data_IF_269921512604
#
_entry.id   IF_269921512604
#
_cell.length_a   1.000
_cell.length_b   1.000
_cell.length_c   1.000
_cell.angle_alpha   90.00
_cell.angle_beta   90.00
_cell.angle_gamma   90.00
#
_symmetry.space_group_name_H-M   'P 1'
#
loop_
_entity.id
_entity.type
_entity.pdbx_description
1 polymer ?
#
# COMPACT_ATOMS: atom_id res chain seq x y z
N UNK A 1 -21.22 53.70 -56.82
CA UNK A 1 -21.80 52.42 -56.67
C UNK A 1 -22.02 51.40 -55.32
N UNK A 2 -22.89 51.01 -55.28
CA UNK A 2 -23.17 50.20 -54.03
C UNK A 2 -23.00 49.00 -54.00
N UNK A 3 -22.62 48.49 -53.15
CA UNK A 3 -22.80 47.00 -52.66
C UNK A 3 -22.77 46.82 -51.74
N UNK A 4 -24.19 46.15 -50.72
CA UNK A 4 -24.21 45.50 -50.01
C UNK A 4 -23.66 44.43 -49.49
N UNK A 5 -23.09 44.32 -48.24
CA UNK A 5 -23.10 43.21 -47.59
C UNK A 5 -23.40 43.17 -46.41
N UNK A 6 -25.37 42.41 -46.19
CA UNK A 6 -25.62 41.43 -45.37
C UNK A 6 -24.59 40.55 -44.33
N UNK A 7 -24.30 40.32 -43.47
CA UNK A 7 -23.82 39.07 -42.45
C UNK A 7 -25.20 39.12 -42.38
N UNK A 8 -25.77 37.82 -42.07
CA UNK A 8 -25.88 36.74 -41.13
C UNK A 8 -25.89 36.24 -40.15
N UNK A 9 -26.11 36.90 -39.30
CA UNK A 9 -25.66 36.24 -37.95
C UNK A 9 -26.04 34.47 -37.73
N UNK A 10 -25.93 33.67 -37.87
CA UNK A 10 -26.59 32.25 -37.15
C UNK A 10 -25.99 31.89 -35.93
N UNK A 11 -27.46 32.11 -34.97
CA UNK A 11 -27.60 31.51 -33.62
C UNK A 11 -27.50 30.15 -33.70
N UNK A 12 -26.19 29.77 -32.55
CA UNK A 12 -26.67 28.17 -32.45
C UNK A 12 -27.28 27.67 -31.66
N UNK A 13 -28.18 26.71 -32.35
CA UNK A 13 -29.21 26.11 -31.87
C UNK A 13 -28.60 25.12 -31.04
N UNK A 14 -29.01 25.33 -29.58
CA UNK A 14 -29.45 24.51 -28.32
C UNK A 14 -29.89 22.59 -28.72
N UNK A 15 -29.16 21.84 -29.00
CA UNK A 15 -29.69 20.43 -28.75
C UNK A 15 -30.33 20.32 -27.70
N UNK A 16 -32.05 20.36 -27.59
CA UNK A 16 -32.48 19.83 -26.25
C UNK A 16 -32.61 18.76 -26.34
N UNK A 17 -32.40 17.73 -25.37
CA UNK A 17 -31.71 16.59 -25.35
C UNK A 17 -32.85 16.17 -24.77
N UNK A 18 -33.91 15.03 -25.24
CA UNK A 18 -35.06 14.68 -25.01
C UNK A 18 -34.93 13.82 -23.37
N UNK A 19 -35.84 13.64 -22.71
CA UNK A 19 -35.69 12.96 -21.63
C UNK A 19 -35.28 11.70 -21.85
N UNK A 20 -33.96 10.41 -21.63
CA UNK A 20 -34.34 9.55 -22.06
C UNK A 20 -35.27 8.72 -20.75
N UNK A 21 -36.15 8.22 -20.89
CA UNK A 21 -36.56 6.66 -19.78
C UNK A 21 -36.27 6.62 -18.80
N UNK A 22 -37.05 7.38 -17.64
CA UNK A 22 -37.70 7.15 -16.16
C UNK A 22 -38.50 5.68 -15.86
N UNK A 23 -38.44 4.57 -16.78
CA UNK A 23 -39.85 3.73 -16.49
C UNK A 23 -39.27 2.59 -16.31
N UNK A 24 -38.14 2.91 -15.43
CA UNK A 24 -37.48 1.52 -14.20
C UNK A 24 -36.19 1.65 -13.52
N UNK A 25 -36.02 2.70 -13.24
CA UNK A 25 -34.78 3.13 -12.74
C UNK A 25 -35.31 2.69 -11.08
N UNK A 26 -34.93 1.58 -9.94
CA UNK A 26 -35.22 1.92 -8.61
C UNK A 26 -34.82 2.87 -7.75
N UNK A 27 -35.18 3.06 -6.79
CA UNK A 27 -35.06 4.09 -5.91
C UNK A 27 -33.41 3.50 -5.07
N UNK A 28 -32.71 4.71 -5.02
CA UNK A 28 -31.79 4.15 -3.81
C UNK A 28 -32.25 3.57 -2.48
N UNK A 29 -31.49 2.54 -1.70
CA UNK A 29 -31.56 2.17 -0.40
C UNK A 29 -30.94 3.21 0.21
N UNK A 30 -29.44 3.05 0.15
CA UNK A 30 -28.67 3.65 0.71
C UNK A 30 -26.97 3.98 -0.15
N UNK A 31 -26.34 5.20 -0.06
CA UNK A 31 -25.85 5.78 -0.87
C UNK A 31 -24.62 6.09 0.38
N UNK A 32 -23.38 5.82 -0.21
CA UNK A 32 -21.87 6.21 0.51
C UNK A 32 -20.71 6.90 0.36
N UNK A 33 -21.18 8.07 0.22
CA UNK A 33 -20.35 9.67 -0.32
C UNK A 33 -19.42 9.19 0.64
N UNK A 34 -17.78 9.71 -0.12
CA UNK A 34 -16.55 10.43 -0.11
C UNK A 34 -16.11 11.63 -0.52
N UNK A 35 -15.95 12.26 0.45
CA UNK A 35 -15.90 13.86 0.13
C UNK A 35 -14.42 13.79 -0.71
N UNK A 36 -14.28 14.70 -2.09
CA UNK A 36 -12.99 14.51 -2.21
C UNK A 36 -12.64 16.10 -3.07
N UNK A 37 -13.01 17.20 -2.75
CA UNK A 37 -12.92 18.47 -2.60
C UNK A 37 -12.65 19.32 -3.68
N UNK A 38 -12.47 20.12 -4.09
CA UNK A 38 -13.02 21.13 -5.39
C UNK A 38 -11.94 20.45 -6.80
N UNK A 39 -13.16 20.59 -7.60
CA UNK A 39 -12.23 20.05 -9.08
C UNK A 39 -11.30 20.74 -9.53
N UNK A 40 -10.77 21.80 -9.02
CA UNK A 40 -9.67 22.63 -9.62
C UNK A 40 -8.93 22.98 -8.02
N UNK A 41 -7.47 23.22 -7.92
CA UNK A 41 -6.50 23.50 -6.86
C UNK A 41 -6.79 24.75 -6.93
N UNK A 42 -7.71 25.67 -6.23
CA UNK A 42 -7.46 26.89 -5.81
C UNK A 42 -6.58 26.66 -4.26
N UNK A 43 -4.95 27.49 -4.64
CA UNK A 43 -4.69 27.53 -3.38
C UNK A 43 -4.68 28.44 -2.19
N UNK A 44 -6.37 28.51 -2.19
CA UNK A 44 -6.90 29.62 -0.93
C UNK A 44 -8.36 29.05 -0.17
N UNK A 45 -8.43 27.79 -0.87
CA UNK A 45 -9.53 26.69 -0.45
C UNK A 45 -9.35 25.86 0.34
N UNK A 46 -9.68 25.76 1.49
CA UNK A 46 -8.99 24.26 2.62
C UNK A 46 -10.03 23.46 1.98
N UNK A 47 -9.29 22.43 1.58
CA UNK A 47 -9.88 20.45 0.70
C UNK A 47 -10.76 19.44 2.38
N UNK A 48 -10.39 20.24 3.26
CA UNK A 48 -10.61 19.31 4.36
C UNK A 48 -12.15 20.02 5.12
N UNK A 49 -13.31 19.79 3.91
CA UNK A 49 -14.08 19.52 4.91
C UNK A 49 -14.56 18.87 6.00
N UNK A 50 -14.26 19.35 7.07
CA UNK A 50 -15.00 18.44 8.50
C UNK A 50 -16.55 18.52 8.71
N UNK A 51 -17.58 17.83 8.51
CA UNK A 51 -18.65 17.96 8.48
C UNK A 51 -19.06 16.91 10.34
N UNK A 52 -19.03 18.06 11.23
CA UNK A 52 -19.21 18.02 12.40
C UNK A 52 -20.53 16.95 12.97
N UNK A 53 -21.75 17.41 12.04
CA UNK A 53 -22.67 17.00 12.50
C UNK A 53 -23.83 15.76 10.56
N UNK A 54 -23.11 14.67 11.26
CA UNK A 54 -23.65 13.89 9.98
C UNK A 54 -25.05 13.58 9.86
N UNK A 55 -25.98 13.48 10.59
CA UNK A 55 -27.32 13.76 10.54
C UNK A 55 -27.78 14.87 9.76
N UNK A 56 -27.65 16.04 10.12
CA UNK A 56 -27.81 17.14 9.71
C UNK A 56 -27.40 16.99 7.88
N UNK A 57 -25.92 16.75 7.73
CA UNK A 57 -25.80 15.97 6.30
C UNK A 57 -26.10 15.68 5.63
N UNK A 58 -26.72 14.14 6.52
CA UNK A 58 -27.74 13.14 5.48
C UNK A 58 -28.87 13.94 5.09
N UNK A 59 -29.56 14.61 5.71
CA UNK A 59 -30.72 15.51 5.30
C UNK A 59 -30.64 16.01 4.42
N UNK A 60 -29.74 16.92 4.40
CA UNK A 60 -29.45 18.35 3.80
C UNK A 60 -28.88 17.82 2.46
N UNK A 61 -28.06 16.66 2.15
CA UNK A 61 -28.14 16.22 0.94
C UNK A 61 -29.24 15.50 -0.02
N UNK A 62 -29.69 15.19 0.97
CA UNK A 62 -30.73 14.27 0.90
C UNK A 62 -32.02 14.92 -0.53
N UNK A 63 -31.88 16.26 0.51
CA UNK A 63 -32.98 17.18 -0.08
C UNK A 63 -32.30 17.86 -1.23
N UNK A 64 -30.74 18.32 -1.50
CA UNK A 64 -30.41 18.96 -2.57
C UNK A 64 -30.33 17.69 -3.93
N UNK A 65 -29.70 16.34 -3.67
CA UNK A 65 -29.59 15.26 -4.99
C UNK A 65 -31.16 14.97 -4.79
N UNK A 66 -31.94 15.47 -4.20
CA UNK A 66 -33.74 14.38 -4.90
C UNK A 66 -33.79 14.20 -6.28
N UNK A 67 -33.80 12.93 -6.68
CA UNK A 67 -34.60 12.51 -8.15
C UNK A 67 -33.34 12.31 -8.40
N UNK A 68 -31.86 12.54 -8.58
CA UNK A 68 -30.93 12.51 -9.63
C UNK A 68 -31.11 11.26 -9.52
N UNK A 69 -30.86 10.56 -10.65
CA UNK A 69 -30.27 9.15 -11.27
C UNK A 69 -28.15 9.02 -11.00
N UNK A 70 -28.45 8.33 -9.98
CA UNK A 70 -26.79 8.12 -9.35
C UNK A 70 -26.49 6.68 -9.46
N UNK A 71 -24.76 6.64 -9.82
CA UNK A 71 -24.67 4.97 -10.15
C UNK A 71 -22.99 5.23 -9.52
N UNK A 72 -22.68 3.97 -8.43
CA UNK A 72 -21.21 3.81 -8.51
C UNK A 72 -19.87 4.93 -8.89
N UNK A 73 -19.44 4.95 -8.40
CA UNK A 73 -18.05 6.30 -9.27
C UNK A 73 -18.39 7.47 -9.71
N UNK A 74 -19.85 7.29 -9.64
CA UNK A 74 -19.86 8.69 -9.88
C UNK A 74 -19.50 9.66 -9.00
N UNK A 75 -19.84 10.90 -9.31
CA UNK A 75 -19.18 12.51 -8.22
C UNK A 75 -21.03 13.66 -8.21
N UNK A 76 -21.30 13.84 -7.00
CA UNK A 76 -22.22 14.79 -6.75
C UNK A 76 -21.28 16.10 -6.08
N UNK A 77 -21.69 16.89 -6.52
CA UNK A 77 -21.23 18.30 -6.34
C UNK A 77 -22.23 19.14 -5.72
N UNK A 78 -22.01 19.71 -4.71
CA UNK A 78 -22.61 20.48 -3.98
C UNK A 78 -22.97 21.90 -4.43
N UNK A 79 -24.09 22.47 -4.60
CA UNK A 79 -24.87 23.45 -4.84
C UNK A 79 -25.13 25.00 -3.81
N UNK A 80 -25.33 24.67 -2.77
CA UNK A 80 -25.84 25.57 -1.83
C UNK A 80 -24.88 25.50 -0.67
N UNK A 81 -24.34 25.22 -0.17
CA UNK A 81 -23.57 25.08 1.26
C UNK A 81 -22.06 25.81 0.61
N UNK A 82 -21.69 24.69 -0.12
CA UNK A 82 -20.24 25.05 -0.76
C UNK A 82 -19.89 24.32 -2.33
N UNK A 83 -20.63 25.61 -2.83
CA UNK A 83 -20.60 25.45 -4.37
C UNK A 83 -19.46 24.85 -4.89
N UNK A 84 -19.34 23.78 -5.71
CA UNK A 84 -18.78 22.70 -6.44
C UNK A 84 -18.00 22.03 -5.67
N UNK A 85 -18.00 22.05 -4.21
CA UNK A 85 -17.30 20.95 -3.47
C UNK A 85 -17.65 19.15 -4.03
N UNK A 86 -17.05 18.40 -4.25
CA UNK A 86 -17.27 17.04 -4.78
C UNK A 86 -17.40 15.84 -3.87
N UNK A 87 -18.11 15.27 -4.26
CA UNK A 87 -18.75 13.66 -3.12
C UNK A 87 -18.69 13.08 -4.13
N UNK A 88 -17.35 11.40 -4.26
CA UNK A 88 -17.52 10.72 -4.74
C UNK A 88 -18.75 9.42 -4.06
N UNK A 89 -19.40 8.75 -4.82
CA UNK A 89 -20.51 7.88 -4.70
C UNK A 89 -19.63 6.63 -4.69
N UNK A 90 -18.95 6.16 -3.33
CA UNK A 90 -18.42 4.72 -3.21
C UNK A 90 -19.16 3.94 -3.22
N UNK A 91 -20.13 3.72 -2.77
CA UNK A 91 -21.01 2.01 -2.66
C UNK A 91 -22.37 2.70 -2.98
N UNK A 92 -23.28 2.31 -3.58
CA UNK A 92 -24.52 2.34 -3.87
C UNK A 92 -25.95 1.12 -4.06
N UNK A 93 -26.33 1.28 -3.69
CA UNK A 93 -27.48 0.36 -3.45
C UNK A 93 -29.50 0.36 -3.57
N UNK A 94 -29.77 -0.38 -4.64
CA UNK A 94 -29.07 -0.76 -5.76
C UNK A 94 -28.32 0.13 -6.80
N UNK A 95 -27.46 -0.42 -7.79
CA UNK A 95 -26.91 0.32 -8.86
C UNK A 95 -27.40 0.92 -9.56
N UNK A 96 -26.76 2.41 -10.22
CA UNK A 96 -27.61 3.00 -11.20
C UNK A 96 -29.33 3.30 -10.33
N UNK A 97 -29.41 4.06 -9.60
CA UNK A 97 -30.86 4.29 -9.11
C UNK A 97 -30.99 5.71 -8.43
N UNK A 98 -32.37 6.43 -7.75
CA UNK A 98 -32.69 7.31 -8.03
C UNK A 98 -32.88 7.54 -6.34
N UNK A 99 -32.25 8.98 -6.65
CA UNK A 99 -32.17 9.64 -4.77
C UNK A 99 -33.51 9.50 -4.45
N UNK A 100 -33.94 9.17 -3.49
CA UNK A 100 -35.42 9.50 -3.07
C UNK A 100 -35.49 10.04 -1.29
N UNK A 101 -36.82 10.28 -1.12
CA UNK A 101 -36.83 10.87 0.30
C UNK A 101 -36.31 9.74 1.49
N UNK A 102 -36.18 8.50 1.55
CA UNK A 102 -36.35 7.55 1.88
C UNK A 102 -34.65 7.02 1.94
N UNK A 103 -33.93 7.21 1.09
CA UNK A 103 -32.54 7.22 0.80
C UNK A 103 -31.63 7.99 1.68
N UNK A 104 -30.93 6.34 2.36
CA UNK A 104 -29.79 6.83 3.53
C UNK A 104 -28.68 6.98 2.70
N UNK A 105 -28.01 8.56 3.43
CA UNK A 105 -26.74 8.94 2.49
C UNK A 105 -25.84 8.85 4.19
N UNK A 106 -24.94 7.90 3.74
CA UNK A 106 -23.84 8.20 4.32
C UNK A 106 -22.70 8.57 4.29
N UNK A 107 -22.05 9.46 5.13
CA UNK A 107 -20.51 10.03 4.72
C UNK A 107 -19.70 8.92 5.38
N UNK A 108 -18.42 8.25 4.48
CA UNK A 108 -17.40 8.05 4.61
C UNK A 108 -16.54 8.55 5.26
N UNK A 109 -16.27 8.65 6.93
CA UNK A 109 -15.37 9.27 7.56
C UNK A 109 -14.03 9.66 6.98
N UNK A 110 -13.50 11.03 6.49
CA UNK A 110 -12.12 11.21 6.21
C UNK A 110 -11.16 10.35 7.01
N UNK A 111 -11.19 10.34 8.29
CA UNK A 111 -10.33 9.66 8.79
C UNK A 111 -10.55 7.82 9.16
N UNK A 112 -11.71 7.21 8.03
CA UNK A 112 -12.00 5.81 7.75
C UNK A 112 -11.07 5.22 6.21
N UNK A 113 -11.12 6.85 5.38
CA UNK A 113 -10.18 5.94 4.14
C UNK A 113 -8.85 6.59 3.77
N UNK A 114 -8.47 7.37 4.63
CA UNK A 114 -7.08 7.92 4.76
C UNK A 114 -6.51 6.29 5.06
N UNK A 115 -6.80 5.09 5.58
CA UNK A 115 -6.28 4.25 5.90
C UNK A 115 -6.54 2.91 4.98
N UNK A 116 -6.91 3.19 3.92
CA UNK A 116 -7.36 1.79 2.84
C UNK A 116 -5.36 1.24 3.03
N UNK A 117 -4.25 2.16 3.40
CA UNK A 117 -3.06 2.26 3.50
C UNK A 117 -2.69 1.55 4.80
N UNK A 118 -3.50 1.44 5.93
CA UNK A 118 -2.92 0.39 6.78
C UNK A 118 -4.30 -1.08 7.02
N UNK A 119 -4.05 -1.44 5.90
CA UNK A 119 -4.69 -2.79 6.44
C UNK A 119 -4.22 -3.67 7.91
N UNK A 120 -5.14 -4.35 8.47
CA UNK A 120 -4.73 -5.42 8.93
C UNK A 120 -4.90 -6.62 8.38
N UNK A 121 -3.48 -6.78 7.95
CA UNK A 121 -3.23 -8.22 7.03
C UNK A 121 -2.95 -9.34 7.79
N UNK A 122 -4.02 -10.04 7.14
CA UNK A 122 -4.67 -11.79 7.38
C UNK A 122 -3.12 -12.25 6.62
N UNK A 123 -2.53 -13.05 7.12
CA UNK A 123 -1.34 -13.97 6.37
C UNK A 123 -1.54 -15.32 6.91
N UNK A 124 -1.68 -15.89 5.92
CA UNK A 124 -1.46 -17.48 5.52
C UNK A 124 0.23 -17.77 6.12
N UNK A 125 1.28 -17.22 5.68
CA UNK A 125 2.34 -17.54 5.65
C UNK A 125 3.31 -17.96 7.13
N UNK A 126 3.45 -18.96 7.17
CA UNK A 126 4.18 -19.79 8.12
C UNK A 126 5.99 -19.86 8.30
N UNK A 127 6.48 -19.66 9.45
CA UNK A 127 7.99 -19.46 9.76
C UNK A 127 8.67 -20.73 9.29
N UNK A 128 8.21 -21.26 8.53
CA UNK A 128 8.21 -22.60 8.13
C UNK A 128 8.56 -22.33 6.09
N UNK A 129 7.88 -21.61 6.14
CA UNK A 129 8.03 -21.18 4.53
C UNK A 129 9.03 -19.99 4.06
N UNK A 130 9.48 -19.57 5.47
CA UNK A 130 10.98 -17.97 5.01
C UNK A 130 12.01 -19.39 5.13
N UNK A 131 12.64 -19.68 3.73
CA UNK A 131 13.65 -20.50 3.64
C UNK A 131 15.11 -19.84 4.12
N UNK A 132 16.28 -20.40 5.14
CA UNK A 132 17.49 -19.78 5.73
C UNK A 132 16.80 -18.79 6.51
N UNK A 133 18.02 -17.19 6.46
CA UNK A 133 17.56 -16.18 7.47
C UNK A 133 17.75 -17.21 9.60
N UNK A 134 18.49 -17.84 9.39
CA UNK A 134 18.48 -18.86 10.96
C UNK A 134 18.57 -17.23 12.32
N UNK A 135 19.38 -16.53 11.64
CA UNK A 135 19.82 -15.41 12.80
C UNK A 135 18.84 -14.57 12.76
N UNK A 136 17.85 -14.18 12.04
CA UNK A 136 16.53 -13.85 11.77
C UNK A 136 15.63 -14.56 12.23
N UNK A 137 15.34 -15.56 12.30
CA UNK A 137 14.36 -16.41 12.99
C UNK A 137 15.22 -16.92 14.12
N UNK A 138 15.74 -16.54 14.61
CA UNK A 138 16.68 -16.57 16.20
C UNK A 138 16.27 -15.80 17.19
N UNK A 139 16.50 -14.47 16.37
CA UNK A 139 16.19 -13.15 16.93
C UNK A 139 14.52 -13.05 17.43
N UNK A 140 13.69 -13.43 16.60
CA UNK A 140 12.47 -13.06 16.25
C UNK A 140 11.82 -14.53 17.24
N UNK A 141 12.36 -15.18 18.33
CA UNK A 141 12.22 -16.17 18.95
C UNK A 141 12.17 -15.26 20.16
N UNK A 142 12.77 -14.21 20.55
CA UNK A 142 12.78 -13.03 21.75
C UNK A 142 11.78 -12.57 21.72
N UNK A 143 11.26 -11.76 20.12
CA UNK A 143 10.15 -10.96 19.77
C UNK A 143 8.29 -11.89 19.88
N UNK A 144 8.38 -13.08 20.09
CA UNK A 144 7.61 -14.04 19.94
C UNK A 144 7.09 -14.29 21.44
N UNK A 145 8.24 -14.26 22.41
CA UNK A 145 7.88 -14.19 24.11
C UNK A 145 8.00 -13.11 24.50
N UNK A 146 8.05 -11.92 23.78
CA UNK A 146 8.13 -10.48 24.01
C UNK A 146 6.27 -10.30 23.81
N UNK A 147 5.70 -10.42 22.92
CA UNK A 147 4.79 -9.97 22.29
C UNK A 147 3.59 -11.22 23.04
N UNK A 148 3.74 -12.53 23.23
CA UNK A 148 3.12 -13.49 24.19
C UNK A 148 3.37 -13.09 25.58
N UNK A 149 4.08 -12.33 26.24
CA UNK A 149 3.96 -12.24 27.97
C UNK A 149 5.02 -10.60 28.49
N UNK A 150 4.39 -9.40 27.75
CA UNK A 150 5.08 -8.24 27.90
C UNK A 150 5.96 -8.25 29.20
N UNK A 151 4.96 -8.03 30.11
CA UNK A 151 6.03 -8.06 31.12
C UNK A 151 7.02 -8.49 31.83
N UNK A 152 6.78 -9.58 31.81
CA UNK A 152 8.53 -10.17 31.57
C UNK A 152 9.44 -9.26 31.11
N UNK A 153 9.60 -8.55 30.50
CA UNK A 153 10.74 -7.56 29.54
C UNK A 153 10.51 -6.62 30.49
N UNK A 154 9.47 -5.89 30.76
CA UNK A 154 9.30 -4.41 31.43
C UNK A 154 10.06 -3.49 30.25
N UNK A 155 11.17 -2.31 30.83
CA UNK A 155 11.77 -1.56 29.86
C UNK A 155 12.88 -2.51 29.27
N UNK A 156 12.96 -3.70 29.33
CA UNK A 156 14.23 -4.26 28.24
C UNK A 156 13.28 -5.09 27.30
N UNK A 157 12.03 -4.23 26.52
CA UNK A 157 11.20 -5.18 25.79
C UNK A 157 11.84 -5.03 24.11
N UNK A 158 12.28 -5.39 23.55
CA UNK A 158 12.78 -5.05 22.34
C UNK A 158 11.52 -4.61 21.33
N UNK A 159 11.34 -3.44 21.51
CA UNK A 159 9.83 -2.31 20.76
C UNK A 159 10.43 -2.53 19.02
N UNK A 160 11.28 -1.65 19.08
CA UNK A 160 11.84 -0.87 17.92
C UNK A 160 13.28 -1.86 17.33
N UNK A 161 12.60 -2.48 15.76
CA UNK A 161 13.64 -3.43 15.30
C UNK A 161 13.62 -2.49 13.94
N UNK A 162 15.10 -2.86 12.96
CA UNK A 162 15.33 -2.91 11.74
C UNK A 162 16.06 -4.15 11.14
N UNK A 163 15.12 -4.19 10.13
CA UNK A 163 15.62 -5.09 9.50
C UNK A 163 15.71 -4.64 8.11
N UNK A 164 17.40 -5.16 7.68
CA UNK A 164 18.17 -4.49 6.71
C UNK A 164 18.39 -5.58 6.07
N UNK A 165 18.72 -5.57 4.23
CA UNK A 165 19.87 -6.58 3.26
C UNK A 165 19.23 -6.38 2.19
N UNK A 166 19.46 -6.81 1.20
CA UNK A 166 19.51 -7.07 -0.14
C UNK A 166 17.88 -7.17 -0.64
N UNK A 167 16.95 -6.73 -1.62
CA UNK A 167 16.06 -6.85 -1.72
C UNK A 167 15.65 -8.41 -2.18
N UNK A 168 14.07 -8.94 -1.87
CA UNK A 168 13.50 -10.77 -1.89
C UNK A 168 14.49 -11.19 -1.30
N UNK A 169 15.11 -11.06 -0.11
CA UNK A 169 15.70 -11.73 1.02
C UNK A 169 14.88 -12.07 2.37
N UNK A 170 13.67 -11.71 1.92
CA UNK A 170 12.15 -12.46 2.77
C UNK A 170 12.34 -11.32 3.83
N UNK A 171 12.44 -10.02 3.90
CA UNK A 171 12.32 -9.10 5.29
C UNK A 171 10.51 -9.31 5.52
N UNK A 172 9.93 -8.81 4.42
CA UNK A 172 8.44 -9.17 5.03
C UNK A 172 7.68 -9.95 5.19
N UNK A 173 8.42 -11.15 4.42
CA UNK A 173 8.16 -12.54 4.72
C UNK A 173 7.65 -13.44 5.79
N UNK A 174 8.60 -12.77 6.94
CA UNK A 174 9.50 -13.16 7.85
C UNK A 174 8.25 -12.79 9.05
N UNK A 175 8.30 -10.78 8.76
CA UNK A 175 6.92 -10.08 9.50
C UNK A 175 5.84 -11.19 9.73
N UNK A 176 4.98 -11.09 8.27
CA UNK A 176 4.02 -11.96 8.24
C UNK A 176 4.00 -13.09 8.99
N UNK A 177 4.94 -14.19 8.89
CA UNK A 177 4.74 -15.35 9.22
C UNK A 177 5.29 -15.32 10.76
N UNK A 178 5.46 -14.15 11.47
CA UNK A 178 5.88 -13.90 12.97
C UNK A 178 4.70 -13.51 13.40
N UNK A 179 3.60 -12.56 12.43
CA UNK A 179 2.35 -12.15 13.35
C UNK A 179 1.09 -13.64 13.07
N UNK A 180 1.21 -14.24 11.96
CA UNK A 180 0.74 -15.53 11.94
C UNK A 180 1.03 -16.28 12.69
N UNK A 181 1.99 -16.79 13.41
CA UNK A 181 2.67 -17.43 14.51
C UNK A 181 2.07 -16.99 15.95
N UNK A 182 1.87 -15.64 15.74
CA UNK A 182 1.51 -15.18 17.13
C UNK A 182 -0.58 -14.78 16.91
N UNK A 183 -1.17 -15.15 16.25
CA UNK A 183 -2.21 -14.80 15.72
C UNK A 183 -2.60 -13.17 15.94
N UNK A 184 -1.51 -12.12 16.42
CA UNK A 184 -1.69 -10.53 16.54
C UNK A 184 -1.85 -9.77 14.78
N UNK A 185 -2.59 -8.91 15.10
CA UNK A 185 -2.66 -7.90 14.09
C UNK A 185 -1.04 -7.33 13.22
N UNK A 186 -1.05 -7.41 12.37
CA UNK A 186 -0.26 -6.94 11.69
C UNK A 186 -0.33 -6.00 10.85
N UNK A 187 -0.22 -4.48 10.89
CA UNK A 187 -0.50 -2.82 10.07
C UNK A 187 1.06 -3.18 9.21
N UNK A 188 1.01 -3.73 8.01
CA UNK A 188 1.62 -3.53 6.77
C UNK A 188 1.60 -2.05 6.17
N UNK A 189 2.58 -1.46 6.22
CA UNK A 189 2.39 -0.08 5.40
C UNK A 189 3.79 0.10 4.81
N UNK A 190 3.53 0.77 3.18
CA UNK A 190 4.70 1.34 2.85
C UNK A 190 5.31 2.61 3.07
N UNK A 191 6.85 3.16 3.56
CA UNK A 191 7.02 4.45 3.95
C UNK A 191 6.32 5.70 3.24
N UNK A 192 6.61 5.33 1.96
CA UNK A 192 6.17 6.31 0.90
C UNK A 192 4.52 6.62 0.94
N UNK A 193 3.95 6.07 1.41
CA UNK A 193 2.16 5.60 1.32
C UNK A 193 1.95 6.89 2.66
N UNK A 194 3.02 7.23 3.79
CA UNK A 194 2.97 8.33 4.38
C UNK A 194 3.29 9.34 4.48
N UNK A 195 3.77 9.86 2.97
CA UNK A 195 4.07 10.74 2.31
C UNK A 195 2.44 11.24 1.87
N UNK A 196 1.66 12.78 2.48
CA UNK A 196 0.82 12.91 2.35
C UNK A 196 1.19 14.40 1.04
N UNK A 197 -0.07 14.55 0.51
CA UNK A 197 -0.15 15.60 -0.41
C UNK A 197 -0.74 16.75 0.00
N UNK A 198 -0.80 16.60 1.76
CA UNK A 198 -0.70 18.10 2.50
C UNK A 198 0.49 17.86 3.66
N UNK A 199 0.27 19.39 3.94
CA UNK A 199 1.49 19.47 5.20
C UNK A 199 0.56 19.00 6.53
N UNK A 200 0.83 18.01 7.53
CA UNK A 200 0.60 17.99 8.44
C UNK A 200 -0.81 16.57 8.26
N UNK A 201 -1.08 15.78 6.85
CA UNK A 201 -1.82 15.06 6.62
C UNK A 201 -1.11 13.23 6.61
N UNK A 202 0.70 13.53 7.05
CA UNK A 202 1.24 12.62 7.25
C UNK A 202 1.62 12.33 8.81
N UNK A 203 1.46 13.35 9.20
CA UNK A 203 1.94 13.55 10.73
C UNK A 203 0.62 12.65 11.63
N UNK A 204 -0.94 13.01 11.02
CA UNK A 204 -1.69 12.27 11.06
C UNK A 204 -2.14 10.92 11.04
N UNK A 205 -1.68 10.50 10.01
CA UNK A 205 -1.47 9.41 9.31
C UNK A 205 -0.97 8.04 10.45
N UNK A 206 0.73 8.80 10.73
CA UNK A 206 1.54 8.30 11.72
C UNK A 206 0.86 8.10 13.51
N UNK A 207 -0.05 9.20 13.65
CA UNK A 207 -0.07 9.20 14.89
C UNK A 207 -1.49 7.73 14.71
N UNK A 208 -2.27 7.98 13.58
CA UNK A 208 -3.46 7.05 13.81
C UNK A 208 -3.17 5.53 13.61
N UNK A 209 -2.06 5.24 12.88
CA UNK A 209 -1.43 4.35 12.85
C UNK A 209 -1.17 3.58 14.21
N UNK A 210 -0.24 3.93 14.74
CA UNK A 210 0.07 4.12 16.20
C UNK A 210 -1.02 3.90 17.21
N UNK A 211 -1.65 5.05 16.81
CA UNK A 211 -3.22 4.67 18.32
C UNK A 211 -3.76 3.37 18.01
N UNK A 212 -4.17 3.03 16.31
CA UNK A 212 -4.65 2.01 15.90
C UNK A 212 -4.14 0.62 16.51
N UNK A 213 -2.59 0.31 16.74
CA UNK A 213 -2.02 -1.06 17.19
C UNK A 213 -1.83 -0.85 18.53
N UNK A 214 -1.78 0.24 19.01
CA UNK A 214 -1.97 0.72 20.75
C UNK A 214 -3.49 -0.32 21.00
N UNK A 215 -4.60 0.26 20.19
CA UNK A 215 -6.07 -0.32 20.59
C UNK A 215 -6.05 -1.56 20.00
N UNK A 216 -4.79 -2.25 19.94
CA UNK A 216 -4.96 -4.31 19.55
C UNK A 216 -4.14 -4.48 19.83
N UNK A 217 -3.34 -3.94 20.85
CA UNK A 217 -2.11 -4.74 20.95
C UNK A 217 -2.66 -6.17 21.80
N UNK A 218 -1.44 -7.07 22.06
CA UNK A 218 -0.43 -7.17 21.01
C UNK A 218 -0.22 -6.97 20.02
N UNK A 219 0.05 -6.03 18.97
CA UNK A 219 0.23 -5.94 17.75
C UNK A 219 1.85 -5.67 17.09
N UNK A 220 1.59 -5.97 15.55
CA UNK A 220 3.17 -5.41 14.67
C UNK A 220 2.78 -4.25 14.03
N UNK A 221 3.94 -3.54 13.57
CA UNK A 221 3.90 -2.75 12.54
C UNK A 221 5.01 -2.55 11.62
N UNK A 222 4.66 -2.75 10.67
CA UNK A 222 6.02 -3.10 9.59
C UNK A 222 5.62 -2.01 8.85
N UNK A 223 7.00 -1.11 8.85
CA UNK A 223 7.12 0.08 7.61
C UNK A 223 7.88 -0.50 6.94
N UNK A 224 7.86 -1.09 5.42
CA UNK A 224 8.31 -0.87 4.44
C UNK A 224 8.96 -0.20 3.47
N UNK A 225 10.33 -0.36 3.51
CA UNK A 225 11.31 1.05 2.57
C UNK A 225 11.24 1.88 3.42
N UNK A 226 11.38 1.91 4.60
CA UNK A 226 11.70 2.92 5.53
C UNK A 226 12.60 3.97 5.08
N UNK A 227 13.99 3.54 4.49
CA UNK A 227 14.90 4.84 3.86
C UNK A 227 14.02 5.72 2.46
N UNK A 228 12.79 5.40 2.19
CA UNK A 228 12.32 6.44 1.66
C UNK A 228 11.80 7.74 2.15
N UNK A 229 11.28 7.68 3.47
CA UNK A 229 10.93 8.77 4.98
C UNK A 229 12.04 9.17 5.32
N UNK A 230 13.50 8.50 6.24
CA UNK A 230 14.14 8.28 6.83
C UNK A 230 15.63 8.47 6.28
N UNK A 231 15.40 9.60 5.08
CA UNK A 231 17.11 9.80 4.50
C UNK A 231 17.89 10.64 5.17
N UNK A 232 19.27 10.89 5.50
CA UNK A 232 20.12 11.69 5.93
C UNK A 232 19.67 13.11 5.91
N UNK A 233 19.65 13.92 6.76
CA UNK A 233 19.21 15.11 6.67
C UNK A 233 20.09 16.17 5.56
N UNK A 234 20.79 15.91 4.65
CA UNK A 234 21.51 16.15 3.96
C UNK A 234 20.16 16.57 2.77
N UNK A 235 19.80 15.30 3.04
CA UNK A 235 18.68 15.18 1.49
C UNK A 235 17.53 15.69 1.95
N UNK A 236 17.13 15.71 3.06
CA UNK A 236 15.86 16.55 3.62
C UNK A 236 15.94 17.66 3.51
N UNK A 237 16.79 18.72 2.63
CA UNK A 237 16.57 20.19 2.99
C UNK A 237 15.74 20.39 1.65
N UNK A 238 15.12 19.50 0.83
CA UNK A 238 14.59 19.95 -0.39
C UNK A 238 13.06 19.47 -0.08
N UNK A 239 12.45 18.88 0.93
CA UNK A 239 11.01 18.80 1.38
C UNK A 239 10.96 18.82 2.61
N UNK A 240 10.04 20.03 3.01
CA UNK A 240 10.03 20.45 4.54
C UNK A 240 9.12 19.10 5.16
N UNK A 241 7.92 18.39 4.21
CA UNK A 241 6.94 17.46 4.75
C UNK A 241 7.75 16.26 4.98
N UNK A 242 9.27 15.96 4.45
CA UNK A 242 9.92 14.04 4.97
C UNK A 242 10.58 14.72 6.56
N UNK A 243 11.03 16.06 6.88
CA UNK A 243 11.33 16.29 8.36
C UNK A 243 10.14 16.15 9.39
N UNK A 244 8.76 16.57 8.79
CA UNK A 244 7.72 16.38 9.83
C UNK A 244 7.45 14.86 9.78
N UNK A 245 7.27 14.12 8.91
CA UNK A 245 6.89 12.65 8.82
C UNK A 245 8.16 12.15 9.62
N UNK A 246 9.08 11.93 9.33
CA UNK A 246 10.39 11.92 10.39
C UNK A 246 9.85 11.81 11.92
N UNK A 247 9.67 13.39 12.33
CA UNK A 247 9.83 13.59 13.50
C UNK A 247 8.55 13.18 14.01
N UNK A 248 7.63 13.04 13.78
CA UNK A 248 6.23 12.44 14.18
C UNK A 248 6.29 11.01 14.18
N UNK A 249 7.33 10.31 12.97
CA UNK A 249 7.69 9.11 13.45
C UNK A 249 8.43 8.95 14.85
N UNK A 250 9.09 9.53 14.80
CA UNK A 250 10.47 9.54 16.38
C UNK A 250 9.67 9.02 17.29
N UNK A 251 8.75 10.42 17.68
CA UNK A 251 8.00 10.98 18.84
C UNK A 251 6.67 9.58 18.97
N UNK A 252 6.36 9.24 18.35
CA UNK A 252 5.59 7.76 18.51
C UNK A 252 6.30 6.53 19.04
N UNK A 253 7.27 6.65 17.98
CA UNK A 253 8.19 5.23 18.40
C UNK A 253 8.86 5.77 20.05
N UNK A 254 9.22 6.62 20.27
CA UNK A 254 9.41 7.06 21.89
C UNK A 254 8.27 6.78 22.60
N UNK A 255 7.13 7.13 22.24
CA UNK A 255 5.56 7.23 22.98
C UNK A 255 5.15 5.96 22.99
N UNK A 256 5.40 5.24 22.79
CA UNK A 256 4.73 3.83 22.95
C UNK A 256 5.06 3.06 24.49
N UNK A 257 3.53 3.19 24.80
CA UNK A 257 3.45 3.14 26.75
C UNK A 257 4.23 1.83 26.81
N UNK A 258 5.32 1.67 28.38
CA UNK A 258 5.95 0.29 28.67
C UNK A 258 5.08 -0.91 28.70
N UNK A 259 3.87 -0.53 29.04
CA UNK A 259 2.79 -1.99 29.30
C UNK A 259 1.67 -2.34 27.91
N UNK A 260 2.46 -1.51 26.60
CA UNK A 260 1.50 -2.22 25.26
C UNK A 260 2.34 -3.16 24.90
N UNK A 261 2.43 -4.30 24.51
CA UNK A 261 3.17 -5.15 23.25
C UNK A 261 2.81 -4.65 21.90
N UNK A 262 3.17 -3.45 21.56
CA UNK A 262 3.47 -2.42 20.14
C UNK A 262 4.81 -3.11 19.84
N UNK A 263 4.64 -3.67 18.50
CA UNK A 263 6.41 -4.13 17.97
C UNK A 263 6.58 -3.24 16.70
N UNK A 264 7.31 -2.47 16.75
CA UNK A 264 7.65 -1.25 15.15
C UNK A 264 9.23 -1.86 14.87
N UNK A 265 8.50 -2.61 13.09
CA UNK A 265 9.52 -2.95 12.70
C UNK A 265 9.94 -2.38 11.31
N UNK A 266 11.09 -1.51 10.83
CA UNK A 266 11.15 -1.05 9.64
C UNK A 266 12.08 -1.52 9.05
N UNK A 267 12.33 -1.77 7.51
CA UNK A 267 12.57 -2.71 6.47
C UNK A 267 13.25 -1.82 5.98
N UNK A 268 14.05 -1.82 5.02
CA UNK A 268 15.77 -1.16 4.32
C UNK A 268 16.04 -2.01 3.37
N UNK A 269 16.70 -1.76 2.29
CA UNK A 269 17.84 -1.73 1.44
C UNK A 269 18.79 -1.74 1.38
N UNK A 270 18.88 -0.24 2.12
CA UNK A 270 20.38 0.55 2.21
C UNK A 270 20.20 1.52 3.49
N UNK A 271 20.74 0.56 4.20
CA UNK A 271 21.16 0.58 6.24
C UNK A 271 21.98 2.12 6.04
N UNK A 272 22.99 2.34 5.25
CA UNK A 272 23.60 3.21 5.63
C UNK A 272 23.35 4.49 5.21
N UNK A 273 21.70 4.70 4.30
CA UNK A 273 20.99 5.88 3.87
C UNK A 273 19.97 6.14 5.01
N UNK A 274 19.86 5.56 5.80
CA UNK A 274 19.00 6.05 7.51
C UNK A 274 19.54 7.36 8.14
N UNK A 275 19.19 8.07 8.13
CA UNK A 275 19.24 9.04 9.32
C UNK A 275 19.48 8.61 10.70
N UNK A 276 20.75 8.85 11.53
CA UNK A 276 21.16 8.39 12.09
C UNK A 276 20.47 8.71 13.46
N UNK A 277 19.16 9.87 13.77
CA UNK A 277 18.31 9.81 14.72
C UNK A 277 17.25 8.87 14.78
N UNK A 278 16.97 8.63 13.42
CA UNK A 278 15.78 7.72 12.99
C UNK A 278 16.31 6.16 13.46
N UNK A 279 17.61 6.20 13.16
CA UNK A 279 18.54 4.69 13.16
C UNK A 279 18.85 4.37 14.47
N UNK A 280 18.95 5.26 15.85
CA UNK A 280 19.01 5.00 16.81
C UNK A 280 18.04 4.93 17.73
N UNK A 281 16.78 5.09 16.97
CA UNK A 281 15.62 4.58 17.82
C UNK A 281 14.64 3.17 17.68
N UNK A 282 15.90 2.25 16.46
CA UNK A 282 16.10 0.71 16.32
C UNK A 282 16.88 0.42 17.44
N UNK A 283 16.55 -0.76 18.47
CA UNK A 283 17.22 -1.08 19.80
C UNK A 283 18.29 -2.24 18.87
N UNK A 284 17.54 -3.42 18.12
CA UNK A 284 17.78 -4.49 17.34
C UNK A 284 18.42 -3.98 15.95
N UNK A 285 19.04 -4.83 15.03
CA UNK A 285 19.39 -4.25 13.80
C UNK A 285 19.75 -5.88 13.05
N UNK A 286 18.56 -6.51 12.52
CA UNK A 286 18.83 -7.69 11.63
C UNK A 286 19.17 -8.05 10.41
N UNK A 287 20.48 -8.41 9.73
CA UNK A 287 20.96 -8.63 8.78
C UNK A 287 20.02 -9.78 8.01
N UNK A 288 19.93 -9.70 7.14
CA UNK A 288 19.30 -10.43 5.82
C UNK A 288 20.11 -10.59 4.47
N UNK A 289 20.82 -12.15 4.40
CA UNK A 289 21.51 -12.22 3.49
C UNK A 289 21.24 -12.73 2.86
N UNK A 290 21.78 -13.00 1.30
CA UNK A 290 21.83 -13.76 -0.13
C UNK A 290 21.38 -15.21 0.67
N UNK A 291 20.94 -15.97 0.17
CA UNK A 291 20.63 -17.37 0.34
C UNK A 291 21.79 -18.17 -0.64
N UNK A 292 22.07 -19.03 0.71
CA UNK A 292 23.48 -20.02 0.41
C UNK A 292 22.81 -21.08 -0.71
N UNK A 293 23.77 -22.66 -1.32
CA UNK A 293 23.92 -23.11 -2.35
C UNK A 293 22.29 -24.19 -1.80
N UNK A 294 22.14 -24.63 -0.28
CA UNK A 294 21.35 -25.41 -0.10
C UNK A 294 19.73 -24.91 -0.04
N UNK A 295 19.84 -23.59 1.11
CA UNK A 295 18.51 -22.34 0.86
C UNK A 295 18.32 -21.96 -0.57
N UNK A 296 18.75 -21.66 -1.48
CA UNK A 296 18.33 -21.46 -3.12
C UNK A 296 17.66 -22.81 -3.25
N UNK A 297 18.74 -23.93 -3.24
CA UNK A 297 17.51 -25.40 -3.46
C UNK A 297 16.45 -25.78 -3.03
N UNK A 298 16.19 -25.15 -1.72
CA UNK A 298 14.92 -25.16 -1.20
C UNK A 298 14.09 -24.36 -1.48
N UNK A 299 14.56 -23.09 -1.92
CA UNK A 299 13.67 -22.46 -2.41
C UNK A 299 13.42 -22.45 -4.13
N UNK A 300 13.49 -23.16 -4.68
CA UNK A 300 13.30 -23.92 -6.02
C UNK A 300 12.32 -24.90 -5.91
N UNK A 301 12.68 -26.08 -5.07
CA UNK A 301 11.69 -26.93 -4.37
C UNK A 301 10.78 -26.68 -4.03
N UNK A 302 10.39 -25.61 -3.63
CA UNK A 302 9.31 -24.99 -2.48
C UNK A 302 8.31 -24.38 -3.65
N UNK A 303 8.99 -23.51 -4.32
CA UNK A 303 8.60 -22.70 -5.94
C UNK A 303 7.57 -23.54 -6.84
N UNK A 304 8.52 -24.98 -7.25
CA UNK A 304 8.29 -26.21 -8.28
C UNK A 304 7.49 -26.56 -8.01
N UNK A 305 7.13 -27.02 -6.39
CA UNK A 305 5.90 -27.46 -6.16
C UNK A 305 4.52 -27.10 -6.59
N UNK A 306 4.65 -25.97 -6.63
CA UNK A 306 3.42 -25.27 -7.37
C UNK A 306 3.52 -24.70 -8.48
N UNK A 307 4.27 -25.01 -9.17
CA UNK A 307 4.29 -24.29 -10.34
C UNK A 307 3.25 -25.02 -11.70
N UNK A 308 2.69 -23.89 -12.64
CA UNK A 308 1.11 -24.54 -12.94
C UNK A 308 2.08 -25.54 -14.18
N UNK A 309 2.93 -25.86 -15.00
CA UNK A 309 3.33 -26.46 -15.76
C UNK A 309 4.26 -27.91 -15.37
N UNK A 310 4.05 -29.17 -16.14
CA UNK A 310 4.98 -29.67 -16.04
C UNK A 310 6.73 -29.55 -15.94
N UNK A 311 7.37 -29.46 -15.61
CA UNK A 311 9.20 -29.23 -15.96
C UNK A 311 9.68 -30.99 -15.96
N UNK A 312 10.66 -30.11 -16.66
CA UNK A 312 12.21 -30.95 -16.81
C UNK A 312 13.28 -30.28 -16.68
N UNK A 313 13.25 -30.34 -15.26
CA UNK A 313 14.50 -28.92 -14.56
C UNK A 313 15.18 -29.77 -13.53
N UNK A 314 16.66 -29.79 -13.90
CA UNK A 314 17.53 -30.43 -12.87
C UNK A 314 17.72 -28.91 -11.60
N UNK A 315 17.34 -29.05 -11.13
CA UNK A 315 17.63 -28.31 -9.58
C UNK A 315 19.26 -27.94 -9.45
N UNK A 316 19.96 -29.09 -9.50
CA UNK A 316 21.54 -28.53 -8.72
C UNK A 316 21.84 -27.62 -9.91
N UNK A 317 21.32 -27.84 -11.27
CA UNK A 317 22.16 -26.87 -12.20
C UNK A 317 21.60 -25.87 -11.87
N UNK A 318 20.15 -25.41 -11.68
CA UNK A 318 20.01 -24.36 -11.41
C UNK A 318 20.02 -23.26 -10.07
N UNK A 319 20.20 -24.22 -9.44
CA UNK A 319 21.15 -23.65 -8.17
C UNK A 319 22.61 -22.80 -8.43
N UNK A 320 22.99 -23.68 -9.60
CA UNK A 320 24.47 -23.31 -9.73
C UNK A 320 24.52 -22.24 -10.65
N UNK A 321 23.86 -21.89 -11.67
CA UNK A 321 23.50 -20.46 -11.97
C UNK A 321 22.76 -19.14 -11.37
N UNK A 322 22.68 -19.12 -10.43
CA UNK A 322 21.67 -18.53 -9.58
C UNK A 322 22.91 -18.10 -8.48
N UNK A 323 23.47 -18.05 -8.21
CA UNK A 323 24.59 -17.59 -7.45
C UNK A 323 24.31 -16.19 -6.96
N UNK A 324 24.32 -15.77 -5.98
CA UNK A 324 24.20 -14.48 -5.55
C UNK A 324 22.87 -14.06 -5.93
N UNK A 325 21.62 -14.59 -6.79
CA UNK A 325 20.46 -14.40 -6.25
C UNK A 325 19.39 -14.62 -5.20
N UNK A 326 18.91 -13.56 -4.84
CA UNK A 326 17.56 -13.64 -3.67
C UNK A 326 16.38 -14.71 -4.38
N UNK A 327 15.62 -15.11 -3.05
CA UNK A 327 14.66 -15.42 -3.45
C UNK A 327 13.60 -15.16 -4.48
N UNK A 328 13.49 -13.70 -4.38
CA UNK A 328 12.50 -12.84 -5.31
C UNK A 328 13.08 -13.16 -6.63
N UNK A 329 14.49 -13.30 -7.29
CA UNK A 329 14.92 -13.46 -8.82
C UNK A 329 14.95 -14.76 -8.66
N UNK A 330 14.89 -15.29 -7.99
CA UNK A 330 14.91 -16.91 -8.73
C UNK A 330 13.29 -17.23 -8.91
N UNK A 331 12.62 -16.57 -8.21
CA UNK A 331 10.54 -16.66 -8.32
C UNK A 331 10.84 -16.01 -9.80
N UNK A 332 10.54 -14.65 -9.81
CA UNK A 332 10.33 -13.57 -11.00
C UNK A 332 11.46 -13.93 -12.54
N UNK A 333 12.90 -13.97 -12.02
CA UNK A 333 13.65 -13.78 -13.09
C UNK A 333 13.65 -15.38 -13.70
N UNK A 334 13.96 -16.00 -13.35
CA UNK A 334 14.15 -17.51 -13.63
C UNK A 334 12.84 -18.50 -13.43
N UNK A 335 12.19 -18.64 -12.94
CA UNK A 335 11.11 -19.70 -12.94
C UNK A 335 9.98 -19.10 -13.46
N UNK A 336 9.57 -17.86 -12.96
CA UNK A 336 7.89 -17.13 -14.12
C UNK A 336 8.79 -16.86 -15.54
N UNK A 337 10.02 -16.63 -15.51
CA UNK A 337 10.28 -16.32 -17.21
C UNK A 337 10.42 -17.20 -17.88
N UNK A 338 10.88 -18.65 -17.55
CA UNK A 338 10.94 -19.53 -17.98
C UNK A 338 9.64 -20.37 -18.41
N UNK A 339 8.81 -20.08 -17.45
CA UNK A 339 7.06 -20.18 -17.60
C UNK A 339 6.72 -19.64 -18.56
N UNK A 340 6.29 -18.34 -18.32
CA UNK A 340 6.04 -17.43 -19.41
C UNK A 340 6.70 -17.94 -21.03
N UNK A 341 7.81 -17.99 -21.09
CA UNK A 341 8.39 -18.12 -22.43
C UNK A 341 7.76 -19.74 -22.81
N UNK A 342 7.97 -20.48 -22.19
CA UNK A 342 7.60 -21.89 -22.46
C UNK A 342 5.87 -21.88 -22.72
N UNK A 343 4.79 -20.76 -21.89
CA UNK A 343 3.31 -20.73 -22.24
C UNK A 343 3.55 -20.01 -23.78
N UNK A 344 4.06 -19.00 -24.08
CA UNK A 344 4.26 -18.23 -25.62
C UNK A 344 4.82 -18.96 -26.34
N UNK A 345 5.02 -20.46 -26.34
CA UNK A 345 5.62 -21.32 -27.35
C UNK A 345 4.67 -22.92 -27.44
N UNK A 346 2.95 -22.26 -26.62
CA UNK A 346 2.44 -22.83 -26.86
C UNK A 346 3.34 -24.64 -25.95
N UNK A 347 4.34 -24.27 -25.19
CA UNK A 347 4.39 -25.74 -24.33
C UNK A 347 3.26 -26.22 -23.49
N UNK A 348 3.90 -27.48 -23.17
CA UNK A 348 2.92 -28.08 -21.71
C UNK A 348 4.08 -28.28 -20.46
N UNK A 349 5.24 -28.44 -21.10
CA UNK A 349 6.40 -28.98 -19.77
C UNK A 349 7.39 -27.41 -20.40
N UNK A 350 7.73 -27.37 -18.83
CA UNK A 350 9.12 -26.22 -18.94
C UNK A 350 10.72 -26.60 -19.30
N UNK A 351 11.51 -26.43 -20.28
CA UNK A 351 12.55 -27.37 -20.31
C UNK A 351 13.92 -26.46 -19.73
N UNK A 352 14.97 -26.72 -20.09
CA UNK A 352 16.08 -26.16 -20.24
C UNK A 352 16.34 -24.97 -21.16
N UNK A 353 15.39 -25.14 -22.23
CA UNK A 353 16.33 -23.81 -22.97
C UNK A 353 15.21 -22.64 -22.94
N UNK A 354 14.12 -22.81 -21.70
CA UNK A 354 13.02 -21.53 -21.24
C UNK A 354 14.06 -21.09 -20.40
N UNK A 355 14.71 -21.63 -19.42
CA UNK A 355 15.63 -21.15 -18.63
C UNK A 355 16.62 -20.73 -18.77
N UNK A 356 17.04 -21.16 -20.07
CA UNK A 356 18.52 -19.99 -20.79
C UNK A 356 17.56 -19.42 -21.41
N UNK A 357 17.11 -19.24 -21.88
CA UNK A 357 16.15 -17.77 -22.35
C UNK A 357 16.29 -16.91 -20.86
N UNK A 358 15.51 -17.23 -19.79
CA UNK A 358 15.27 -16.34 -18.49
C UNK A 358 16.36 -16.11 -18.36
N UNK A 359 17.82 -16.38 -18.04
CA UNK A 359 18.97 -16.07 -17.58
C UNK A 359 19.27 -15.15 -18.84
N UNK A 360 19.33 -15.06 -20.17
CA UNK A 360 19.66 -14.19 -21.22
C UNK A 360 18.75 -13.03 -20.88
N UNK A 361 17.76 -12.91 -20.59
CA UNK A 361 17.18 -11.81 -20.64
C UNK A 361 17.26 -11.24 -19.44
N UNK A 362 17.75 -12.11 -17.89
CA UNK A 362 18.34 -10.89 -16.93
C UNK A 362 19.31 -10.80 -17.04
N UNK A 363 20.03 -11.21 -18.18
CA UNK A 363 21.73 -10.60 -17.98
C UNK A 363 21.71 -9.38 -19.02
N UNK A 364 20.81 -9.01 -19.64
CA UNK A 364 20.55 -7.82 -20.80
C UNK A 364 19.76 -6.98 -20.01
N UNK A 365 18.83 -7.04 -19.29
CA UNK A 365 18.53 -5.83 -18.47
C UNK A 365 19.32 -5.45 -17.67
N UNK A 366 20.69 -6.13 -17.05
CA UNK A 366 21.15 -5.90 -16.02
C UNK A 366 22.26 -4.82 -16.49
N UNK A 367 22.66 -5.17 -18.11
CA UNK A 367 23.63 -4.31 -18.38
C UNK A 367 23.13 -2.83 -19.06
N UNK A 368 22.00 -3.13 -19.74
CA UNK A 368 20.73 -2.11 -20.04
C UNK A 368 20.92 -1.04 -19.07
N UNK A 369 20.62 -1.07 -17.38
CA UNK A 369 20.48 -0.52 -16.83
C UNK A 369 22.07 0.24 -16.39
N UNK A 370 22.99 -0.88 -16.59
CA UNK A 370 24.31 -0.47 -16.31
C UNK A 370 24.83 0.42 -17.15
N UNK A 371 24.59 0.65 -18.37
CA UNK A 371 24.96 1.67 -19.40
C UNK A 371 24.08 3.11 -19.12
N UNK A 372 22.88 3.17 -18.64
CA UNK A 372 22.09 4.30 -18.38
C UNK A 372 22.79 4.80 -17.31
N UNK A 373 23.46 5.00 -16.54
CA UNK A 373 24.11 5.62 -15.44
C UNK A 373 25.46 5.66 -15.74
N UNK A 374 26.31 5.28 -16.57
CA UNK A 374 27.91 5.51 -17.09
C UNK A 374 27.79 6.65 -18.08
#
# INVERSE_FOLDING_TARGET
MKTNNKTHETKPSNPKSKPAQKENTPFAECIVLKPVGYPFDFAMMENNLEIIDKALFEEYAREQWLGLVVKENSYLFDQKIIPDYGFQIVSLNPNNSIISENTKIKLLDIGENTLDTVKRVKTDVKLSDVVGQENAKNKTKVLIKYLENPDKFGPWAPKNILFYGFPGTGKTMLVKALANELDVPLYLIKATSLIGEHVGDSASKIQELFEKAQKTAPSIIFIDEIDAIALHRSFQSLRGDVAEIVNSLLTEMDGINENKAVMTIGATNTPNSIDYAVRSRFEEEIEFVLPDDNERKTIFENNLKTFPLEYELNVEKLVKISKNMSGRDIKEKILKTALHHAISHDKEIVDKKDVEYALKASKIKNSEVKGMFE
#
